data_IF_095596172856
#
_entry.id   IF_095596172856
#
_cell.length_a   1.000
_cell.length_b   1.000
_cell.length_c   1.000
_cell.angle_alpha   90.00
_cell.angle_beta   90.00
_cell.angle_gamma   90.00
#
_symmetry.space_group_name_H-M   'P 1'
#
loop_
_entity.id
_entity.type
_entity.pdbx_description
1 polymer ?
#
# COMPACT_ATOMS: atom_id res chain seq x y z
N UNK A 1 -56.07 -0.19 -48.06
CA UNK A 1 -55.94 1.04 -47.79
C UNK A 1 -54.43 1.87 -47.43
N UNK A 2 -53.94 2.58 -48.60
CA UNK A 2 -52.57 2.63 -48.37
C UNK A 2 -51.90 3.79 -47.49
N UNK A 3 -50.43 3.32 -47.29
CA UNK A 3 -49.83 4.66 -46.99
C UNK A 3 -50.29 6.21 -46.74
N UNK A 4 -49.64 6.74 -45.95
CA UNK A 4 -47.76 6.90 -45.89
C UNK A 4 -46.65 7.54 -44.84
N UNK A 5 -45.61 7.03 -44.96
CA UNK A 5 -44.43 7.66 -43.86
C UNK A 5 -43.83 9.55 -43.90
N UNK A 6 -43.81 10.08 -43.50
CA UNK A 6 -43.03 11.06 -43.17
C UNK A 6 -42.07 10.86 -42.13
N UNK A 7 -40.50 11.02 -42.09
CA UNK A 7 -39.39 12.06 -41.94
C UNK A 7 -39.20 12.44 -40.29
N UNK A 8 -38.09 12.25 -39.54
CA UNK A 8 -37.05 12.42 -39.84
C UNK A 8 -36.43 13.81 -39.92
N UNK A 9 -36.00 14.16 -38.55
CA UNK A 9 -35.74 16.02 -38.37
C UNK A 9 -34.56 15.39 -37.18
N UNK A 10 -32.79 15.40 -37.64
CA UNK A 10 -32.20 15.55 -36.84
C UNK A 10 -31.98 16.82 -36.35
N UNK A 11 -31.30 16.41 -35.18
CA UNK A 11 -30.69 17.53 -34.31
C UNK A 11 -30.19 16.62 -33.17
N UNK A 12 -28.88 17.06 -32.54
CA UNK A 12 -27.60 17.59 -32.55
C UNK A 12 -27.02 16.91 -31.58
N UNK A 13 -26.21 16.27 -31.76
CA UNK A 13 -25.08 15.03 -31.29
C UNK A 13 -24.04 15.37 -31.56
N UNK A 14 -23.72 16.06 -32.43
CA UNK A 14 -21.79 16.49 -32.96
C UNK A 14 -21.45 18.16 -33.73
N UNK A 15 -21.25 18.27 -32.08
CA UNK A 15 -20.50 19.50 -31.47
C UNK A 15 -19.84 19.80 -30.43
N UNK A 16 -18.99 18.43 -30.38
CA UNK A 16 -17.71 18.67 -29.38
C UNK A 16 -17.05 17.55 -29.88
N UNK A 17 -16.52 17.15 -30.62
CA UNK A 17 -15.49 17.04 -31.49
C UNK A 17 -14.19 17.59 -32.56
N UNK A 18 -13.54 18.32 -31.77
CA UNK A 18 -11.97 18.92 -32.44
C UNK A 18 -11.83 20.36 -31.71
N UNK A 19 -10.96 19.92 -30.90
CA UNK A 19 -9.68 20.78 -30.95
C UNK A 19 -8.84 20.63 -29.73
N UNK A 20 -8.70 19.25 -29.39
CA UNK A 20 -7.25 18.81 -28.81
C UNK A 20 -6.28 18.63 -29.60
N UNK A 21 -5.75 19.77 -29.87
CA UNK A 21 -3.94 19.90 -30.71
C UNK A 21 -3.32 19.05 -29.97
N UNK A 22 -2.78 18.26 -30.97
CA UNK A 22 -1.34 17.21 -30.62
C UNK A 22 -0.88 18.50 -30.40
N UNK A 23 -0.07 18.04 -29.62
CA UNK A 23 0.54 18.66 -28.27
C UNK A 23 1.83 17.27 -28.64
N UNK A 24 2.44 16.72 -29.89
CA UNK A 24 3.10 16.16 -30.19
C UNK A 24 5.13 16.39 -29.33
N UNK A 25 4.78 15.98 -28.30
CA UNK A 25 6.72 15.73 -27.50
C UNK A 25 7.04 16.74 -26.61
N UNK A 26 6.59 16.05 -25.03
CA UNK A 26 7.34 16.08 -24.08
C UNK A 26 7.52 14.79 -23.49
N UNK A 27 8.40 14.15 -23.69
CA UNK A 27 9.16 13.05 -22.78
C UNK A 27 8.30 13.31 -21.48
N UNK A 28 7.44 12.52 -20.78
CA UNK A 28 6.49 12.66 -19.39
C UNK A 28 8.53 12.58 -18.59
N UNK A 29 9.04 12.89 -18.02
CA UNK A 29 10.06 12.77 -17.23
C UNK A 29 9.31 11.94 -16.08
N UNK A 30 9.90 10.93 -15.16
CA UNK A 30 9.63 10.42 -14.32
C UNK A 30 9.72 11.35 -13.16
N UNK A 31 8.70 11.84 -12.67
CA UNK A 31 9.02 12.46 -11.14
C UNK A 31 9.39 11.50 -10.43
N UNK A 32 10.56 10.86 -9.94
CA UNK A 32 11.29 9.77 -9.32
C UNK A 32 11.17 10.68 -7.36
N UNK A 33 10.65 12.42 -7.42
CA UNK A 33 10.23 12.46 -5.92
C UNK A 33 8.97 12.49 -5.45
N UNK A 34 7.96 12.06 -6.61
CA UNK A 34 6.85 11.76 -6.83
C UNK A 34 6.55 10.17 -6.43
N UNK A 35 7.88 9.78 -6.92
CA UNK A 35 7.76 8.30 -6.42
C UNK A 35 7.94 7.87 -5.47
N UNK A 36 9.10 8.55 -4.49
CA UNK A 36 9.26 8.55 -3.45
C UNK A 36 8.20 8.69 -2.25
N UNK A 37 7.72 10.09 -2.20
CA UNK A 37 6.40 10.63 -1.65
C UNK A 37 5.13 9.91 -1.74
N UNK A 38 5.12 8.75 -2.69
CA UNK A 38 4.20 7.87 -2.63
C UNK A 38 4.58 6.87 -2.14
N UNK A 39 5.52 6.23 -2.18
CA UNK A 39 6.64 4.67 -0.92
C UNK A 39 6.27 5.33 0.24
N UNK A 40 6.48 6.48 0.72
CA UNK A 40 6.43 7.08 1.62
C UNK A 40 5.05 7.21 2.19
N UNK A 41 4.31 7.33 1.37
CA UNK A 41 2.77 7.16 2.00
C UNK A 41 2.18 5.96 1.94
N UNK A 42 2.38 5.24 1.18
CA UNK A 42 2.42 3.70 1.22
C UNK A 42 2.72 3.22 2.36
N UNK A 43 4.02 3.18 2.50
CA UNK A 43 4.64 2.54 3.98
C UNK A 43 3.93 2.41 5.46
N UNK A 44 3.90 4.42 5.44
CA UNK A 44 3.07 4.87 6.26
C UNK A 44 1.63 4.36 6.63
N UNK A 45 0.68 4.07 5.44
CA UNK A 45 -0.58 3.62 5.25
C UNK A 45 -0.49 1.83 5.42
N UNK A 46 0.22 1.37 5.72
CA UNK A 46 0.27 0.10 5.67
C UNK A 46 0.66 -0.15 7.03
N UNK A 47 1.35 0.79 7.88
CA UNK A 47 1.66 0.48 9.30
C UNK A 47 0.10 1.13 9.94
N UNK A 48 -0.47 1.82 10.01
CA UNK A 48 -1.88 2.10 10.74
C UNK A 48 -2.33 0.82 10.52
N UNK A 49 -2.36 -0.16 9.69
CA UNK A 49 -3.50 -1.22 9.71
C UNK A 49 -2.57 -2.27 11.04
N UNK A 50 -1.63 -2.04 11.60
CA UNK A 50 -0.89 -2.89 12.21
C UNK A 50 -0.50 -1.82 13.57
N UNK A 51 -0.77 -0.75 13.82
CA UNK A 51 -0.02 0.37 14.68
C UNK A 51 -0.14 -0.24 16.10
N UNK A 52 0.60 -0.14 17.15
CA UNK A 52 0.69 -0.45 18.10
C UNK A 52 1.75 1.06 19.11
N UNK A 53 0.84 1.86 19.62
CA UNK A 53 1.16 3.04 20.63
C UNK A 53 1.82 2.34 21.54
N UNK A 54 3.20 2.92 21.93
CA UNK A 54 3.77 1.94 23.20
C UNK A 54 4.16 2.93 24.45
N UNK A 55 3.89 2.78 25.23
CA UNK A 55 4.05 3.30 26.47
C UNK A 55 5.78 3.50 26.52
N UNK A 56 6.64 5.25 26.15
CA UNK A 56 7.52 5.47 26.03
C UNK A 56 8.46 6.08 26.92
N UNK A 57 8.68 5.21 27.38
CA UNK A 57 9.70 5.72 28.96
C UNK A 57 8.85 6.14 29.91
N UNK A 58 7.58 5.94 30.09
CA UNK A 58 6.63 6.16 31.31
C UNK A 58 6.24 7.70 30.38
N UNK A 59 6.18 7.92 29.20
CA UNK A 59 4.88 9.26 28.68
C UNK A 59 4.31 8.53 27.74
N UNK A 60 3.44 8.37 27.56
CA UNK A 60 2.53 7.46 26.95
C UNK A 60 2.55 8.52 25.46
N UNK A 61 2.77 7.93 24.78
CA UNK A 61 2.71 8.57 23.21
C UNK A 61 1.81 8.62 22.58
N UNK A 62 0.49 8.79 23.32
CA UNK A 62 -0.98 9.00 23.55
C UNK A 62 -1.80 10.44 24.45
N UNK A 63 -2.76 10.63 24.00
CA UNK A 63 -3.30 11.30 24.88
C UNK A 63 -4.78 10.98 25.05
N UNK A 64 -5.53 10.95 25.84
CA UNK A 64 -7.45 10.72 25.78
C UNK A 64 -7.87 12.24 25.39
N UNK A 65 -9.12 12.24 24.45
CA UNK A 65 -9.73 13.99 24.41
C UNK A 65 -10.67 13.64 25.33
N UNK A 66 -10.99 14.94 26.07
CA UNK A 66 -11.37 15.37 27.25
C UNK A 66 -12.81 15.54 26.47
N UNK A 67 -13.39 15.24 25.49
CA UNK A 67 -14.59 15.32 24.91
C UNK A 67 -15.62 14.61 25.35
N UNK A 68 -16.53 14.60 25.55
CA UNK A 68 -18.07 14.24 26.34
C UNK A 68 -18.64 13.34 25.24
N UNK A 69 -18.60 13.88 24.02
CA UNK A 69 -19.08 12.69 22.57
C UNK A 69 -17.27 12.41 21.74
N UNK A 70 -17.63 11.58 20.96
CA UNK A 70 -16.75 11.05 19.80
C UNK A 70 -17.29 12.00 18.82
N UNK A 71 -16.25 13.23 18.47
CA UNK A 71 -16.46 13.97 17.62
C UNK A 71 -16.18 14.08 16.13
N UNK A 72 -15.50 13.32 15.94
CA UNK A 72 -14.41 13.64 14.34
C UNK A 72 -15.13 12.44 13.90
N UNK A 73 -15.29 11.23 13.58
CA UNK A 73 -15.76 10.01 12.92
C UNK A 73 -17.05 10.14 12.74
N UNK A 74 -17.89 10.61 14.04
CA UNK A 74 -19.21 10.09 14.16
C UNK A 74 -19.53 11.81 13.05
N UNK A 75 -18.76 12.53 12.74
CA UNK A 75 -19.01 14.11 12.31
C UNK A 75 -18.22 13.56 10.80
N UNK A 76 -18.06 12.83 9.88
CA UNK A 76 -17.72 12.89 8.83
C UNK A 76 -16.17 13.29 8.67
N UNK A 77 -15.37 12.97 9.73
CA UNK A 77 -13.71 13.27 9.88
C UNK A 77 -13.62 14.71 9.89
N UNK A 78 -14.70 15.30 9.86
CA UNK A 78 -14.24 16.85 10.00
C UNK A 78 -12.98 17.32 11.25
N UNK A 79 -12.71 18.43 11.02
CA UNK A 79 -11.72 19.16 11.63
C UNK A 79 -12.57 19.74 13.52
N UNK A 80 -11.65 19.79 14.49
CA UNK A 80 -12.01 19.98 15.91
C UNK A 80 -11.06 20.89 16.88
N UNK A 81 -11.92 21.43 17.04
CA UNK A 81 -10.88 22.52 18.00
C UNK A 81 -10.67 21.55 19.33
N UNK A 82 -8.83 21.67 19.65
CA UNK A 82 -8.56 20.59 20.79
C UNK A 82 -9.07 21.74 21.68
N UNK A 83 -9.25 21.07 23.03
CA UNK A 83 -9.58 21.32 24.04
C UNK A 83 -8.96 22.18 25.00
N UNK A 84 -8.35 22.85 25.74
CA UNK A 84 -7.62 23.42 26.53
C UNK A 84 -7.69 22.38 27.68
N UNK A 85 -5.96 21.94 27.71
CA UNK A 85 -5.70 21.02 28.84
C UNK A 85 -4.13 20.60 28.90
N UNK A 86 -3.67 20.92 29.89
CA UNK A 86 -2.20 20.56 30.65
C UNK A 86 -1.45 18.63 29.65
N UNK A 87 -2.54 18.03 29.64
CA UNK A 87 -2.03 16.79 29.16
C UNK A 87 -1.80 16.95 27.57
N UNK A 88 -3.01 17.62 27.19
CA UNK A 88 -3.05 17.72 25.86
C UNK A 88 -1.66 18.72 25.10
N UNK A 89 -1.35 19.48 26.01
CA UNK A 89 -0.25 20.49 25.14
C UNK A 89 0.88 19.96 25.83
N UNK A 90 1.37 19.21 26.66
CA UNK A 90 2.18 18.18 26.76
C UNK A 90 2.56 17.33 25.93
N UNK A 91 1.72 16.33 25.67
CA UNK A 91 1.72 15.91 24.32
C UNK A 91 2.32 16.07 22.99
N UNK A 92 1.58 17.39 22.72
CA UNK A 92 1.79 18.46 21.51
C UNK A 92 3.64 18.81 21.47
N UNK A 93 3.19 19.33 22.66
CA UNK A 93 5.31 19.60 22.93
C UNK A 93 5.88 18.37 22.71
N UNK A 94 5.61 17.50 23.63
CA UNK A 94 6.55 16.16 23.33
C UNK A 94 6.48 15.80 21.65
N UNK A 95 5.62 15.84 21.03
CA UNK A 95 4.94 14.37 19.97
C UNK A 95 4.15 15.15 18.72
N UNK A 96 4.14 16.82 19.05
CA UNK A 96 3.44 17.71 17.68
C UNK A 96 4.15 17.55 16.16
N UNK A 97 5.53 16.97 16.49
CA UNK A 97 6.59 17.28 14.77
C UNK A 97 6.23 15.76 14.59
N UNK A 98 5.78 14.67 15.06
CA UNK A 98 5.76 13.49 14.84
C UNK A 98 4.56 13.28 13.66
N UNK A 99 4.60 12.30 13.18
CA UNK A 99 3.33 11.17 12.80
C UNK A 99 2.00 11.37 13.49
N UNK A 100 1.00 12.01 13.58
CA UNK A 100 0.19 11.63 14.39
C UNK A 100 -1.06 11.18 14.05
N UNK A 101 -1.84 10.79 14.53
CA UNK A 101 -2.80 9.76 14.60
C UNK A 101 -4.39 10.30 15.18
N UNK A 102 -5.32 10.30 15.16
CA UNK A 102 -6.50 9.76 15.58
C UNK A 102 -7.43 8.91 16.00
N UNK A 103 -7.31 7.93 16.78
CA UNK A 103 -8.15 6.85 16.88
C UNK A 103 -9.37 6.61 17.70
N UNK A 104 -10.31 5.36 17.47
CA UNK A 104 -11.21 5.67 18.49
C UNK A 104 -11.79 4.16 18.12
N UNK A 105 -12.59 3.58 19.13
CA UNK A 105 -12.27 3.20 20.43
C UNK A 105 -10.94 2.39 20.21
N UNK A 106 -10.49 2.03 21.72
CA UNK A 106 -8.67 1.57 21.93
C UNK A 106 -8.74 0.70 22.88
N UNK A 107 -8.06 -0.67 22.19
CA UNK A 107 -7.68 -1.81 23.56
C UNK A 107 -6.49 -1.18 24.03
N UNK A 108 -6.76 -1.24 25.35
CA UNK A 108 -5.24 -0.87 26.27
C UNK A 108 -5.00 -2.45 26.30
N UNK A 109 -3.62 -2.44 26.75
CA UNK A 109 -2.72 -3.63 27.05
C UNK A 109 -2.29 -3.79 28.06
N UNK A 110 -2.00 -4.95 29.18
CA UNK A 110 -1.37 -4.77 30.19
C UNK A 110 -0.23 -3.93 30.30
N UNK A 111 0.96 -4.09 29.29
CA UNK A 111 1.96 -3.22 29.56
C UNK A 111 1.92 -1.44 28.93
N UNK A 112 0.46 -1.23 29.50
CA UNK A 112 0.57 0.08 29.29
C UNK A 112 0.21 1.18 27.60
N UNK A 113 0.92 0.09 26.47
CA UNK A 113 0.38 0.19 25.46
C UNK A 113 -1.01 0.01 24.81
N UNK A 114 -1.62 0.52 23.39
CA UNK A 114 -2.57 0.83 23.07
C UNK A 114 -2.92 0.55 22.16
N UNK A 115 -4.00 -0.05 21.12
CA UNK A 115 -4.06 -0.12 19.70
C UNK A 115 -5.21 0.50 19.61
N UNK A 116 -5.80 1.59 18.57
CA UNK A 116 -7.06 2.16 18.62
C UNK A 116 -7.66 1.07 17.81
N UNK A 117 -8.78 1.19 17.27
CA UNK A 117 -9.51 0.17 16.29
C UNK A 117 -9.67 0.65 15.35
N UNK A 118 -10.63 1.75 15.16
CA UNK A 118 -10.40 2.63 14.06
C UNK A 118 -9.36 4.10 14.18
N UNK A 119 -8.76 4.42 12.99
CA UNK A 119 -7.48 5.32 12.88
C UNK A 119 -7.97 5.95 12.17
N UNK A 120 -7.06 7.12 11.62
CA UNK A 120 -6.76 7.97 10.58
C UNK A 120 -5.80 9.20 11.05
N UNK A 121 -4.96 9.36 9.97
CA UNK A 121 -3.90 10.33 10.12
C UNK A 121 -4.58 11.92 10.68
N UNK A 122 -3.99 12.41 11.28
CA UNK A 122 -3.94 13.93 11.76
C UNK A 122 -3.07 15.15 11.69
N UNK A 123 -3.29 16.27 12.10
CA UNK A 123 -2.41 17.27 11.86
C UNK A 123 -3.12 18.19 13.08
N UNK A 124 -2.31 18.98 13.60
CA UNK A 124 -2.50 20.15 14.58
C UNK A 124 -2.30 21.19 13.43
N UNK A 125 -3.35 22.14 13.31
CA UNK A 125 -2.67 23.66 12.74
C UNK A 125 -3.70 24.47 13.87
N UNK A 126 -2.73 25.50 14.41
CA UNK A 126 -3.47 26.33 15.38
C UNK A 126 -4.07 26.22 16.26
N UNK A 127 -3.93 25.21 17.16
CA UNK A 127 -4.74 24.43 17.88
C UNK A 127 -5.93 23.78 17.68
N UNK A 128 -6.28 23.61 16.16
CA UNK A 128 -7.28 22.44 15.54
C UNK A 128 -6.38 21.13 15.07
N UNK A 129 -7.29 20.35 15.40
CA UNK A 129 -6.88 19.21 15.07
C UNK A 129 -7.54 18.78 14.01
N UNK A 130 -6.73 18.45 12.55
CA UNK A 130 -7.30 18.36 11.12
C UNK A 130 -7.01 16.66 11.44
N UNK A 131 -7.85 15.90 10.88
CA UNK A 131 -7.77 14.74 10.66
C UNK A 131 -8.03 14.76 9.05
N UNK A 132 -7.01 13.59 8.35
CA UNK A 132 -6.18 13.85 7.02
C UNK A 132 -7.65 13.36 5.90
N UNK A 133 -8.19 14.82 5.31
CA UNK A 133 -9.65 14.83 4.85
C UNK A 133 -9.42 13.98 3.54
N UNK A 134 -8.20 13.77 3.03
CA UNK A 134 -8.07 12.91 1.60
C UNK A 134 -7.96 11.37 2.23
N UNK A 135 -7.64 10.98 3.51
CA UNK A 135 -7.74 9.70 4.08
C UNK A 135 -8.84 8.70 4.79
N UNK A 136 -8.97 7.52 3.96
CA UNK A 136 -10.44 6.41 4.25
C UNK A 136 -10.10 6.08 6.02
N UNK A 137 -10.82 6.25 6.82
CA UNK A 137 -10.73 5.49 7.84
C UNK A 137 -10.49 4.36 7.70
N UNK A 138 -9.35 3.53 8.74
CA UNK A 138 -8.69 2.60 8.50
C UNK A 138 -9.57 1.29 9.89
N UNK A 139 -9.37 0.03 10.18
CA UNK A 139 -9.31 -0.49 11.41
C UNK A 139 -7.99 -1.33 10.91
N UNK A 140 -7.72 -1.24 12.30
CA UNK A 140 -6.35 -2.14 12.93
C UNK A 140 -6.42 -3.37 13.08
N UNK A 141 -6.02 -3.99 11.85
CA UNK A 141 -6.04 -5.27 11.43
C UNK A 141 -5.04 -6.25 12.27
N UNK A 142 -3.85 -5.84 12.94
CA UNK A 142 -3.52 -6.07 14.15
C UNK A 142 -4.01 -6.83 15.04
N UNK A 143 -4.91 -5.44 15.39
CA UNK A 143 -6.03 -5.68 16.46
C UNK A 143 -6.83 -6.63 16.63
N UNK A 144 -7.92 -7.05 15.31
CA UNK A 144 -8.21 -7.81 15.60
C UNK A 144 -8.11 -9.34 14.80
N UNK A 145 -6.81 -9.14 14.72
CA UNK A 145 -6.09 -10.35 14.82
C UNK A 145 -5.66 -11.04 15.89
N UNK A 146 -5.69 -10.34 16.51
CA UNK A 146 -4.93 -10.41 18.18
C UNK A 146 -6.47 -10.62 19.04
N UNK A 147 -7.74 -10.36 18.91
CA UNK A 147 -8.55 -10.72 19.23
C UNK A 147 -9.54 -12.08 18.63
N UNK A 148 -8.85 -12.60 17.28
CA UNK A 148 -8.99 -14.11 17.28
C UNK A 148 -10.11 -13.87 15.72
N UNK A 149 -9.90 -12.50 14.64
CA UNK A 149 -10.38 -12.78 13.81
C UNK A 149 -9.55 -13.08 12.37
N UNK A 150 -9.91 -14.58 11.55
CA UNK A 150 -9.15 -15.03 10.81
C UNK A 150 -9.15 -13.96 9.62
N UNK A 151 -7.96 -13.91 9.10
CA UNK A 151 -7.11 -13.29 8.14
C UNK A 151 -7.94 -12.64 6.89
N UNK A 152 -9.01 -14.15 6.41
CA UNK A 152 -9.59 -13.41 5.26
C UNK A 152 -10.81 -12.77 5.60
N UNK A 153 -11.54 -12.37 6.98
CA UNK A 153 -12.35 -12.18 7.12
C UNK A 153 -12.05 -10.40 7.30
N UNK A 154 -10.59 -10.29 8.24
CA UNK A 154 -10.40 -8.93 8.42
C UNK A 154 -9.94 -8.27 7.15
N UNK A 155 -9.70 -8.82 5.66
CA UNK A 155 -9.48 -8.12 4.82
C UNK A 155 -11.34 -7.89 4.57
N UNK A 156 -12.21 -8.96 4.19
CA UNK A 156 -13.81 -8.45 4.18
C UNK A 156 -14.46 -7.19 4.90
N UNK A 157 -14.04 -6.93 6.46
CA UNK A 157 -14.21 -5.63 7.10
C UNK A 157 -13.20 -4.64 6.87
N UNK A 158 -11.80 -4.65 6.30
CA UNK A 158 -10.92 -3.49 6.12
C UNK A 158 -12.03 -3.03 4.85
N UNK A 159 -12.56 -3.80 3.62
CA UNK A 159 -12.81 -3.13 2.48
C UNK A 159 -14.32 -2.68 2.98
N UNK A 160 -14.89 -3.17 3.59
CA UNK A 160 -16.59 -3.03 4.19
C UNK A 160 -16.17 -1.40 5.05
N UNK A 161 -15.45 -1.49 5.93
CA UNK A 161 -15.26 -0.14 6.84
C UNK A 161 -14.56 1.06 6.10
N UNK A 162 -13.82 0.89 4.93
CA UNK A 162 -13.25 1.55 3.95
C UNK A 162 -14.88 2.49 3.05
N UNK A 163 -15.95 1.82 3.10
CA UNK A 163 -16.79 2.45 2.46
C UNK A 163 -17.07 3.73 3.41
N UNK A 164 -17.44 4.68 2.23
CA UNK A 164 -17.42 6.21 2.66
C UNK A 164 -19.22 6.25 3.13
N UNK A 165 -20.10 5.71 2.37
CA UNK A 165 -21.26 6.34 2.55
C UNK A 165 -21.67 5.16 3.72
N UNK A 166 -20.79 4.50 4.34
CA UNK A 166 -21.00 3.65 5.48
C UNK A 166 -21.09 4.50 6.73
N UNK A 167 -22.33 4.73 7.77
CA UNK A 167 -22.14 5.84 8.85
C UNK A 167 -20.71 5.08 9.82
N UNK A 168 -21.01 5.86 10.28
CA UNK A 168 -19.91 5.54 11.35
C UNK A 168 -20.22 4.62 12.48
N UNK A 169 -21.02 4.97 13.31
CA UNK A 169 -22.07 4.01 13.89
C UNK A 169 -22.21 2.47 13.50
N UNK A 170 -22.72 2.56 12.69
CA UNK A 170 -22.80 1.45 11.36
C UNK A 170 -21.29 0.65 12.00
N UNK A 171 -20.32 0.53 11.23
CA UNK A 171 -18.94 0.52 11.14
C UNK A 171 -18.25 -0.14 12.48
N UNK A 172 -18.88 0.70 13.79
CA UNK A 172 -18.68 0.16 14.84
C UNK A 172 -19.90 -0.85 15.65
N UNK A 173 -20.66 -1.00 14.83
CA UNK A 173 -22.09 -2.14 15.50
C UNK A 173 -21.41 -3.65 14.68
N UNK A 174 -20.56 -3.07 13.28
CA UNK A 174 -20.40 -4.47 12.37
C UNK A 174 -19.43 -4.92 13.27
N UNK A 175 -17.99 -4.00 13.91
CA UNK A 175 -16.85 -4.78 14.55
C UNK A 175 -17.28 -5.37 15.76
N UNK A 176 -18.24 -4.65 16.57
CA UNK A 176 -18.07 -5.18 17.65
C UNK A 176 -19.02 -6.23 17.82
N UNK A 177 -20.35 -6.68 17.08
CA UNK A 177 -20.50 -7.90 16.69
C UNK A 177 -19.84 -8.80 16.14
N UNK A 178 -18.45 -8.59 15.57
CA UNK A 178 -17.82 -9.46 15.01
C UNK A 178 -16.62 -9.94 16.03
N UNK A 179 -16.66 -9.07 17.23
CA UNK A 179 -15.68 -8.97 18.37
C UNK A 179 -16.36 -9.94 19.91
N UNK A 180 -17.76 -10.45 19.36
CA UNK A 180 -18.89 -10.71 20.47
C UNK A 180 -18.81 -9.73 21.81
N UNK A 181 -18.43 -8.54 21.35
CA UNK A 181 -18.38 -7.62 22.53
C UNK A 181 -20.47 -6.92 22.69
N UNK A 182 -20.53 -6.39 23.69
CA UNK A 182 -22.16 -5.72 23.93
C UNK A 182 -22.84 -4.69 22.34
N UNK A 183 -23.72 -4.67 22.14
CA UNK A 183 -24.07 -3.78 21.57
C UNK A 183 -23.87 -2.65 21.67
N UNK A 184 -24.01 -1.72 22.58
CA UNK A 184 -23.62 -0.72 23.34
C UNK A 184 -22.57 -0.42 23.96
N UNK A 185 -21.47 -1.44 23.43
CA UNK A 185 -20.21 -1.19 24.14
C UNK A 185 -19.27 0.36 23.90
N UNK A 186 -19.61 0.36 22.37
CA UNK A 186 -18.60 1.33 21.68
C UNK A 186 -19.73 2.44 21.30
N UNK A 187 -20.71 2.75 22.20
CA UNK A 187 -21.41 4.04 22.50
C UNK A 187 -20.94 5.49 21.71
N UNK A 188 -20.85 5.90 20.85
CA UNK A 188 -20.37 7.66 20.35
C UNK A 188 -20.87 8.65 21.42
N UNK A 189 -21.58 8.56 22.14
CA UNK A 189 -22.39 9.44 22.84
C UNK A 189 -22.28 9.58 24.24
N UNK A 190 -21.84 8.06 24.37
CA UNK A 190 -21.14 7.68 26.16
C UNK A 190 -20.01 7.25 25.80
N UNK A 191 -19.08 7.92 26.34
CA UNK A 191 -17.47 7.77 26.51
C UNK A 191 -17.54 7.42 27.69
N UNK A 192 -16.51 6.38 28.34
CA UNK A 192 -15.91 6.12 29.35
C UNK A 192 -15.41 7.11 30.34
N UNK A 193 -14.67 6.85 31.48
CA UNK A 193 -14.33 8.14 32.55
C UNK A 193 -12.90 8.34 31.64
N UNK A 194 -12.55 9.26 31.94
CA UNK A 194 -10.82 9.43 31.58
C UNK A 194 -9.88 9.23 32.41
N UNK A 195 -9.06 8.07 32.40
CA UNK A 195 -7.93 7.53 33.02
C UNK A 195 -6.78 8.51 32.82
N UNK A 196 -5.94 8.39 33.75
CA UNK A 196 -4.30 8.75 34.07
C UNK A 196 -3.48 7.98 32.78
N UNK A 197 -3.22 8.98 31.86
CA UNK A 197 -2.11 8.49 31.28
C UNK A 197 -1.16 7.74 31.36
N UNK A 198 -0.95 6.66 30.49
CA UNK A 198 0.59 5.56 31.27
C UNK A 198 -0.05 4.40 32.64
N UNK A 199 -2.39 4.71 32.52
CA UNK A 199 -2.24 3.80 33.88
C UNK A 199 -1.80 2.36 33.40
N UNK A 200 -0.95 1.71 34.00
CA UNK A 200 -1.21 0.39 34.20
C UNK A 200 -2.12 -0.49 34.66
N UNK A 201 -2.76 -1.49 33.97
CA UNK A 201 -3.80 -2.17 34.42
C UNK A 201 -3.91 -3.65 33.63
N UNK A 202 -4.78 -4.41 33.97
CA UNK A 202 -5.31 -5.51 32.54
C UNK A 202 -5.61 -4.66 31.44
N UNK A 203 -5.64 -5.78 30.51
CA UNK A 203 -6.10 -5.61 29.41
C UNK A 203 -7.70 -4.84 29.22
N UNK A 204 -8.19 -4.23 28.54
CA UNK A 204 -9.39 -3.82 28.55
C UNK A 204 -10.15 -2.86 27.22
N UNK A 205 -10.92 -2.55 26.95
CA UNK A 205 -11.60 -1.98 26.07
C UNK A 205 -11.89 -0.77 26.64
N UNK A 206 -11.73 1.00 26.03
CA UNK A 206 -12.06 1.76 26.19
C UNK A 206 -12.79 2.22 24.85
N UNK A 207 -13.59 2.82 25.44
CA UNK A 207 -14.81 3.83 25.01
C UNK A 207 -14.62 4.99 24.61
N UNK A 208 -13.30 5.69 24.44
CA UNK A 208 -12.67 6.63 23.95
C UNK A 208 -12.12 7.55 23.04
N UNK A 209 -11.80 8.67 22.19
CA UNK A 209 -11.21 9.19 21.53
C UNK A 209 -9.43 8.98 22.00
N UNK A 210 -8.76 9.03 21.23
CA UNK A 210 -7.49 9.22 21.26
C UNK A 210 -6.55 10.02 20.15
N UNK A 211 -5.50 10.75 20.87
CA UNK A 211 -4.75 11.40 19.93
C UNK A 211 -3.51 10.71 20.26
N UNK A 212 -2.63 10.21 19.22
CA UNK A 212 -1.31 9.55 19.01
C UNK A 212 -0.50 9.51 18.54
N UNK A 213 1.32 9.62 18.63
CA UNK A 213 1.77 9.70 18.03
C UNK A 213 2.16 8.09 17.29
N UNK A 214 2.40 7.91 15.93
CA UNK A 214 2.47 6.71 15.59
C UNK A 214 4.18 6.58 15.58
N UNK A 215 4.59 6.61 16.42
CA UNK A 215 5.84 6.20 16.55
C UNK A 215 6.55 4.43 15.66
N UNK A 216 7.28 5.07 14.72
CA UNK A 216 7.33 4.03 14.02
C UNK A 216 8.86 3.32 14.83
N UNK A 217 8.99 2.12 14.12
CA UNK A 217 10.36 1.02 14.57
C UNK A 217 11.66 2.10 13.79
N UNK A 218 12.96 1.89 14.83
CA UNK A 218 14.10 3.25 14.24
C UNK A 218 14.17 2.35 12.64
N UNK A 219 13.70 1.13 12.26
CA UNK A 219 14.08 0.53 10.88
C UNK A 219 13.45 1.32 9.96
N UNK A 220 11.81 1.30 10.27
CA UNK A 220 11.19 2.39 9.58
C UNK A 220 11.53 3.76 9.56
N UNK A 221 12.02 4.17 10.52
CA UNK A 221 12.11 5.87 11.16
C UNK A 221 13.31 6.16 10.04
N UNK A 222 14.62 5.52 9.69
CA UNK A 222 15.44 5.37 8.97
C UNK A 222 15.00 5.46 7.53
N UNK A 223 14.52 4.26 6.98
CA UNK A 223 13.96 4.26 5.80
C UNK A 223 12.73 5.47 5.20
N UNK A 224 12.35 6.00 6.20
CA UNK A 224 11.59 7.41 5.50
C UNK A 224 11.99 8.25 5.80
N UNK A 225 13.09 8.19 6.29
CA UNK A 225 14.24 9.64 6.11
C UNK A 225 14.67 9.18 5.10
N UNK A 226 15.37 8.04 4.79
CA UNK A 226 16.20 8.01 3.69
C UNK A 226 15.06 8.41 2.46
N UNK A 227 13.87 7.91 1.89
CA UNK A 227 12.70 8.21 0.66
C UNK A 227 13.11 9.60 0.82
N UNK A 228 12.59 10.72 2.28
CA UNK A 228 12.46 11.96 1.86
C UNK A 228 13.61 12.81 1.34
N UNK A 229 14.92 12.39 2.33
CA UNK A 229 16.54 12.66 1.81
C UNK A 229 16.40 12.21 -0.07
N UNK A 230 15.91 11.34 -0.27
CA UNK A 230 15.69 10.86 -1.96
C UNK A 230 14.87 11.46 -2.55
N UNK A 231 13.82 12.33 -1.80
CA UNK A 231 12.70 13.16 -2.12
C UNK A 231 13.50 15.12 -2.50
N UNK A 232 15.06 14.99 -2.19
CA UNK A 232 15.28 16.44 -2.12
C UNK A 232 15.67 16.49 -3.44
N UNK A 233 15.62 18.14 -3.94
CA UNK A 233 16.17 18.44 -5.31
C UNK A 233 17.56 18.15 -5.01
N UNK A 234 18.30 18.26 -3.89
CA UNK A 234 19.98 17.67 -4.06
C UNK A 234 20.36 16.35 -4.67
N UNK A 235 19.47 15.85 -4.08
CA UNK A 235 19.78 13.97 -3.77
C UNK A 235 18.98 13.56 -5.46
N UNK A 236 17.84 14.43 -6.00
CA UNK A 236 17.95 14.29 -7.72
C UNK A 236 18.82 14.38 -8.42
N UNK A 237 19.63 15.09 -8.33
CA UNK A 237 20.88 15.93 -9.02
C UNK A 237 21.99 15.03 -9.38
N UNK A 238 22.16 13.95 -8.21
CA UNK A 238 23.08 12.87 -8.15
C UNK A 238 22.45 11.50 -8.39
N UNK A 239 21.17 11.81 -8.93
CA UNK A 239 21.06 10.21 -9.31
C UNK A 239 21.49 10.12 -11.09
N UNK A 240 21.50 10.91 -11.71
CA UNK A 240 22.14 9.99 -13.12
C UNK A 240 22.63 9.53 -13.08
N UNK A 241 23.84 9.52 -12.33
CA UNK A 241 25.16 8.13 -12.52
C UNK A 241 24.71 6.83 -11.93
N UNK A 242 23.09 6.67 -11.09
CA UNK A 242 22.56 5.85 -10.17
C UNK A 242 22.03 4.75 -11.19
N UNK A 243 21.70 3.69 -10.73
CA UNK A 243 19.99 2.40 -11.35
C UNK A 243 18.82 3.63 -11.07
N UNK A 244 18.87 4.81 -10.29
CA UNK A 244 17.47 5.66 -10.73
C UNK A 244 17.51 6.60 -11.71
N UNK A 245 19.03 6.95 -11.67
CA UNK A 245 18.87 7.73 -12.96
C UNK A 245 18.82 7.00 -14.17
N UNK A 246 18.84 5.91 -14.76
CA UNK A 246 18.55 5.15 -15.83
C UNK A 246 17.03 4.59 -15.38
N UNK A 247 16.29 4.66 -14.85
CA UNK A 247 14.83 4.76 -14.65
C UNK A 247 14.12 6.27 -14.46
N UNK A 248 14.82 7.49 -14.46
CA UNK A 248 14.62 8.45 -14.70
C UNK A 248 14.40 8.81 -16.06
N UNK A 249 16.16 8.15 -17.01
CA UNK A 249 16.21 8.46 -18.42
C UNK A 249 15.46 7.47 -19.54
N UNK A 250 14.88 6.61 -18.58
CA UNK A 250 14.35 5.69 -19.40
C UNK A 250 12.84 5.80 -20.42
N UNK A 251 12.81 7.36 -20.34
CA UNK A 251 11.42 7.65 -20.98
C UNK A 251 12.44 8.44 -22.02
N UNK A 252 13.95 8.85 -22.02
CA UNK A 252 14.43 9.70 -23.06
C UNK A 252 15.30 8.61 -24.30
N UNK A 253 15.71 7.32 -23.77
CA UNK A 253 16.02 6.07 -24.53
C UNK A 253 14.99 5.78 -25.93
N UNK A 254 14.38 6.76 -26.57
CA UNK A 254 14.14 6.70 -28.24
C UNK A 254 15.15 7.01 -28.96
N UNK A 255 16.25 5.93 -29.77
CA UNK A 255 17.02 6.05 -30.81
C UNK A 255 18.19 6.74 -30.01
N UNK A 256 19.19 5.61 -29.76
CA UNK A 256 20.52 6.00 -30.13
C UNK A 256 21.36 5.00 -29.41
N UNK A 257 22.09 4.32 -30.44
CA UNK A 257 23.12 3.35 -30.27
C UNK A 257 23.32 2.49 -31.08
N UNK A 258 22.87 2.29 -32.37
CA UNK A 258 24.10 1.26 -33.69
C UNK A 258 24.40 1.96 -34.69
N UNK A 259 25.35 2.53 -34.52
CA UNK A 259 26.02 2.85 -36.15
C UNK A 259 26.40 1.58 -36.73
N UNK A 260 25.79 1.77 -37.62
CA UNK A 260 26.25 0.73 -38.94
C UNK A 260 25.06 0.60 -39.94
N UNK A 261 25.80 1.12 -41.52
CA UNK A 261 24.98 1.09 -42.42
C UNK A 261 24.49 -0.32 -43.47
N UNK A 262 23.51 0.08 -43.80
CA UNK A 262 22.84 0.01 -45.37
C UNK A 262 21.31 1.07 -45.78
N UNK A 263 21.20 1.00 -46.54
CA UNK A 263 19.98 1.54 -47.24
C UNK A 263 19.43 1.01 -48.04
N UNK A 264 18.12 1.10 -47.78
CA UNK A 264 16.98 1.16 -48.76
C UNK A 264 15.98 0.20 -48.28
N UNK A 265 14.91 0.36 -47.72
CA UNK A 265 13.58 -0.62 -47.41
C UNK A 265 12.62 0.48 -46.71
N UNK A 266 11.30 0.52 -47.32
CA UNK A 266 10.32 1.45 -47.32
C UNK A 266 9.81 -0.12 -46.03
N UNK A 267 9.66 0.36 -44.69
CA UNK A 267 9.19 -0.01 -43.33
C UNK A 267 8.12 0.65 -43.15
N UNK A 268 7.14 0.80 -43.96
CA UNK A 268 5.47 0.79 -43.27
C UNK A 268 5.48 -0.05 -41.94
N UNK A 269 6.06 0.40 -40.94
CA UNK A 269 6.13 -0.42 -39.88
C UNK A 269 5.13 0.13 -38.85
N UNK A 270 3.80 -0.27 -39.33
CA UNK A 270 2.55 -0.10 -38.34
C UNK A 270 2.92 -1.02 -37.57
N UNK A 271 2.48 -0.75 -36.20
CA UNK A 271 3.31 -1.16 -34.56
C UNK A 271 1.89 -2.24 -34.79
N UNK A 272 2.92 -3.65 -34.68
CA UNK A 272 1.96 -4.80 -34.95
C UNK A 272 1.51 -5.00 -33.31
N UNK A 273 0.51 -5.71 -33.41
CA UNK A 273 -0.27 -5.90 -32.49
C UNK A 273 0.19 -6.96 -31.86
N UNK A 274 0.96 -6.38 -30.32
CA UNK A 274 1.21 -7.72 -29.42
C UNK A 274 1.20 -6.97 -28.22
N UNK A 275 0.27 -6.73 -27.29
CA UNK A 275 0.34 -6.80 -25.87
C UNK A 275 0.63 -7.96 -25.31
N UNK A 276 1.99 -7.59 -24.58
CA UNK A 276 2.74 -8.27 -23.90
C UNK A 276 1.99 -9.55 -23.46
N UNK A 277 2.00 -11.35 -24.01
CA UNK A 277 1.22 -12.19 -23.40
C UNK A 277 0.97 -12.51 -21.78
N UNK A 278 0.10 -11.85 -21.15
CA UNK A 278 -0.15 -11.96 -19.49
C UNK A 278 -0.72 -13.44 -19.39
N UNK A 279 0.32 -13.63 -18.74
CA UNK A 279 -0.15 -15.50 -18.40
C UNK A 279 -0.51 -15.78 -17.32
N UNK A 280 -1.82 -16.38 -17.39
CA UNK A 280 -3.16 -16.40 -16.09
C UNK A 280 -3.02 -17.48 -15.81
N UNK A 281 -1.45 -17.79 -14.42
CA UNK A 281 -1.52 -18.96 -14.04
C UNK A 281 -2.47 -19.03 -12.61
N UNK A 282 -3.07 -17.88 -11.64
CA UNK A 282 -4.17 -17.57 -10.97
C UNK A 282 -4.67 -16.79 -12.02
N UNK A 283 -6.35 -17.51 -11.47
CA UNK A 283 -6.88 -16.27 -12.03
C UNK A 283 -7.60 -14.80 -11.38
N UNK A 284 -7.15 -13.79 -12.51
CA UNK A 284 -6.90 -12.58 -12.36
C UNK A 284 -7.90 -12.26 -12.06
N UNK A 285 -8.28 -11.21 -10.99
CA UNK A 285 -9.06 -10.06 -11.21
C UNK A 285 -8.59 -8.80 -12.18
N UNK A 286 -9.91 -8.05 -12.60
CA UNK A 286 -9.35 -6.97 -13.41
C UNK A 286 -8.54 -5.69 -13.23
N UNK A 287 -8.72 -5.48 -12.19
CA UNK A 287 -7.17 -4.36 -11.61
C UNK A 287 -5.57 -5.46 -11.22
N UNK A 288 -5.70 -6.75 -10.82
CA UNK A 288 -4.65 -7.46 -11.07
C UNK A 288 -4.43 -7.72 -12.41
N UNK A 289 -4.61 -8.08 -13.32
CA UNK A 289 -4.64 -7.95 -15.07
C UNK A 289 -3.99 -6.70 -15.56
N UNK A 290 -4.51 -5.62 -15.19
CA UNK A 290 -4.03 -4.17 -15.17
C UNK A 290 -2.81 -4.03 -15.03
N UNK A 291 -2.38 -4.62 -13.77
CA UNK A 291 -1.04 -4.55 -13.06
C UNK A 291 -0.24 -5.15 -13.55
N UNK A 292 -0.45 -6.31 -14.06
CA UNK A 292 0.36 -7.30 -14.87
C UNK A 292 1.02 -6.40 -16.49
N UNK A 293 -0.35 -6.42 -16.86
CA UNK A 293 0.24 -5.87 -17.77
C UNK A 293 0.91 -4.16 -18.11
N UNK A 294 0.40 -3.51 -16.67
CA UNK A 294 1.79 -2.42 -16.84
C UNK A 294 2.65 -2.85 -16.14
N UNK A 295 3.32 -3.53 -15.49
CA UNK A 295 4.32 -4.49 -15.17
C UNK A 295 5.19 -4.70 -16.55
N UNK A 296 4.70 -4.94 -17.94
CA UNK A 296 5.12 -5.43 -18.89
C UNK A 296 5.74 -4.22 -19.42
N UNK A 297 4.67 -3.12 -19.64
CA UNK A 297 5.11 -2.10 -20.40
C UNK A 297 5.79 -0.84 -19.78
N UNK A 298 5.50 -0.81 -18.64
CA UNK A 298 6.35 0.66 -17.83
C UNK A 298 7.56 0.16 -16.79
N UNK A 299 8.60 0.79 -17.58
CA UNK A 299 9.89 0.37 -16.43
C UNK A 299 9.90 0.30 -15.16
N UNK A 300 8.91 1.54 -14.59
CA UNK A 300 8.78 1.38 -13.04
C UNK A 300 6.99 1.18 -12.93
N UNK A 301 6.99 0.51 -11.75
CA UNK A 301 5.09 0.79 -11.27
C UNK A 301 5.34 0.52 -9.71
N UNK A 302 4.52 1.24 -9.42
CA UNK A 302 4.42 0.99 -7.49
C UNK A 302 2.19 0.53 -7.55
N UNK A 303 2.65 -0.20 -6.65
CA UNK A 303 0.76 -1.09 -6.60
C UNK A 303 0.59 -0.91 -5.43
N UNK A 304 -0.15 -0.47 -4.76
CA UNK A 304 -0.57 -0.47 -3.40
C UNK A 304 -1.89 -1.91 -3.72
N UNK A 305 -1.43 -2.86 -2.87
CA UNK A 305 -2.24 -3.74 -2.45
C UNK A 305 -2.40 -3.98 -1.44
N UNK A 306 -4.55 -3.53 -0.88
CA UNK A 306 -5.01 -3.60 0.46
C UNK A 306 -4.41 -5.68 0.99
N UNK A 307 -4.66 -5.87 2.38
CA UNK A 307 -4.59 -6.95 2.68
C UNK A 307 -5.39 -7.70 1.84
N UNK A 308 -5.14 -9.32 1.47
CA UNK A 308 -5.66 -10.16 1.16
C UNK A 308 -5.72 -9.97 -0.82
N UNK A 309 -6.00 -9.27 -1.15
CA UNK A 309 -6.12 -8.73 -2.51
C UNK A 309 -5.55 -9.51 -3.44
N UNK A 310 -5.19 -10.57 -3.45
CA UNK A 310 -4.31 -11.59 -3.87
C UNK A 310 -3.04 -10.89 -4.01
N UNK A 311 -2.03 -10.56 -3.90
CA UNK A 311 -1.16 -9.52 -4.00
C UNK A 311 0.34 -10.59 -4.08
N UNK A 312 0.40 -11.59 -3.45
CA UNK A 312 1.23 -13.05 -4.24
C UNK A 312 0.49 -13.44 -5.69
N UNK A 313 -0.65 -13.77 -6.22
CA UNK A 313 -1.22 -14.07 -6.76
C UNK A 313 -0.63 -12.78 -8.09
N UNK A 314 -0.88 -11.76 -7.42
CA UNK A 314 -0.55 -10.86 -8.88
C UNK A 314 0.72 -10.49 -9.26
N UNK A 315 1.95 -10.91 -8.22
CA UNK A 315 3.14 -10.99 -8.49
C UNK A 315 3.79 -12.37 -9.08
N UNK A 316 3.05 -13.13 -9.11
CA UNK A 316 3.33 -14.75 -9.01
C UNK A 316 3.11 -14.57 -10.53
N UNK A 317 2.01 -14.16 -11.43
CA UNK A 317 1.54 -13.83 -12.83
C UNK A 317 2.45 -12.87 -13.46
N UNK A 318 2.95 -11.76 -12.97
CA UNK A 318 4.14 -10.85 -13.39
C UNK A 318 5.06 -11.42 -13.72
N UNK A 319 5.68 -12.49 -12.70
CA UNK A 319 6.55 -13.02 -12.74
C UNK A 319 6.94 -14.39 -13.75
N UNK A 320 5.88 -15.16 -14.01
CA UNK A 320 5.62 -15.73 -14.83
C UNK A 320 5.12 -15.37 -16.63
N UNK A 321 4.66 -14.22 -16.00
CA UNK A 321 4.67 -13.18 -17.84
C UNK A 321 6.20 -12.72 -17.93
N UNK A 322 6.42 -12.24 -17.11
CA UNK A 322 7.86 -11.71 -17.27
C UNK A 322 8.82 -13.01 -17.97
N UNK A 323 9.11 -14.59 -17.49
CA UNK A 323 9.31 -15.51 -17.32
C UNK A 323 9.13 -15.78 -19.28
N UNK A 324 8.14 -16.30 -19.42
CA UNK A 324 7.60 -16.49 -20.24
C UNK A 324 7.83 -15.97 -21.68
N UNK A 325 8.06 -14.20 -21.26
CA UNK A 325 8.59 -13.30 -22.69
C UNK A 325 9.81 -13.21 -22.34
N UNK A 326 10.59 -14.48 -22.02
CA UNK A 326 12.36 -14.34 -21.94
C UNK A 326 13.13 -13.99 -21.01
N UNK A 327 12.49 -12.75 -20.16
CA UNK A 327 13.16 -12.01 -19.17
C UNK A 327 13.88 -12.59 -17.51
N UNK A 328 14.48 -12.53 -17.19
CA UNK A 328 15.25 -12.81 -15.92
C UNK A 328 14.72 -11.85 -15.21
N UNK A 329 14.23 -12.73 -13.88
CA UNK A 329 13.39 -11.47 -12.70
C UNK A 329 14.40 -11.51 -11.07
N UNK A 330 14.19 -10.40 -10.67
CA UNK A 330 15.02 -10.94 -9.32
C UNK A 330 14.05 -10.36 -8.59
N UNK A 331 13.66 -11.32 -7.90
CA UNK A 331 12.32 -10.81 -6.56
C UNK A 331 12.86 -10.75 -5.40
N UNK A 332 12.65 -9.97 -4.52
CA UNK A 332 12.80 -9.58 -3.11
C UNK A 332 11.80 -9.29 -2.25
N UNK A 333 11.71 -9.49 -0.74
CA UNK A 333 11.16 -9.05 0.17
C UNK A 333 11.60 -8.95 1.62
N UNK A 334 11.05 -8.05 2.20
CA UNK A 334 11.69 -7.85 3.78
C UNK A 334 11.28 -8.96 4.93
N UNK A 335 10.62 -9.84 4.56
CA UNK A 335 10.24 -10.92 5.11
C UNK A 335 11.19 -12.52 4.82
N UNK A 336 11.95 -13.19 5.03
CA UNK A 336 12.23 -14.39 5.20
C UNK A 336 11.06 -15.17 4.44
N UNK A 337 10.01 -15.27 5.32
CA UNK A 337 9.11 -16.80 4.73
C UNK A 337 8.32 -15.78 4.39
N UNK A 338 8.22 -14.66 3.41
CA UNK A 338 7.50 -13.98 2.29
C UNK A 338 8.54 -14.77 0.86
N UNK A 339 10.17 -14.52 0.80
CA UNK A 339 10.49 -14.98 0.16
C UNK A 339 10.52 -16.79 -0.37
N UNK A 340 10.63 -17.51 0.64
CA UNK A 340 10.61 -18.70 0.95
C UNK A 340 9.06 -19.81 0.35
N UNK A 341 7.86 -18.97 0.82
CA UNK A 341 6.86 -19.00 0.47
C UNK A 341 6.26 -18.68 -1.16
N UNK A 342 6.95 -17.57 -1.86
CA UNK A 342 7.27 -17.10 -2.99
C UNK A 342 8.42 -18.63 -3.71
N UNK A 343 9.26 -18.86 -3.28
CA UNK A 343 10.07 -19.89 -4.32
C UNK A 343 9.58 -21.06 -4.11
N UNK A 344 8.57 -21.56 -2.92
CA UNK A 344 7.85 -22.80 -2.91
C UNK A 344 6.74 -22.58 -3.63
N UNK A 345 6.18 -21.51 -4.53
CA UNK A 345 4.92 -21.43 -5.55
C UNK A 345 5.30 -21.45 -6.64
N UNK A 346 6.83 -20.61 -6.99
CA UNK A 346 7.13 -20.74 -8.41
C UNK A 346 7.49 -22.41 -8.47
N UNK A 347 8.56 -22.74 -7.72
CA UNK A 347 9.47 -24.17 -7.85
C UNK A 347 8.03 -25.48 -8.20
N UNK A 348 6.76 -25.31 -7.04
CA UNK A 348 5.76 -25.71 -7.63
C UNK A 348 5.36 -25.80 -8.69
N UNK A 349 5.27 -24.71 -9.87
CA UNK A 349 4.83 -24.34 -11.15
C UNK A 349 5.29 -24.74 -12.17
N UNK A 350 6.97 -24.70 -11.77
CA UNK A 350 8.10 -24.98 -12.55
C UNK A 350 8.23 -26.69 -13.20
N UNK A 351 7.43 -27.09 -12.07
CA UNK A 351 7.26 -28.98 -12.24
C UNK A 351 8.99 -29.55 -11.61
N UNK A 352 8.50 -30.72 -11.18
CA UNK A 352 9.67 -31.44 -10.64
C UNK A 352 11.10 -32.02 -10.69
N UNK A 353 11.17 -31.62 -12.24
CA UNK A 353 12.56 -31.92 -13.19
C UNK A 353 13.29 -30.75 -13.37
N UNK A 354 12.89 -29.45 -13.54
CA UNK A 354 13.46 -28.44 -13.16
C UNK A 354 13.29 -27.34 -12.55
N UNK A 355 14.26 -26.63 -11.52
CA UNK A 355 14.10 -25.48 -10.75
C UNK A 355 14.75 -23.96 -11.55
N UNK A 356 14.23 -23.24 -11.83
CA UNK A 356 14.36 -21.87 -12.65
C UNK A 356 14.89 -21.39 -11.79
N UNK A 357 14.25 -21.36 -10.47
CA UNK A 357 14.97 -20.62 -8.93
C UNK A 357 15.79 -20.57 -8.14
N UNK A 358 16.42 -19.34 -8.21
CA UNK A 358 17.63 -19.38 -7.77
C UNK A 358 17.53 -18.45 -6.00
N UNK A 359 17.62 -19.09 -5.07
CA UNK A 359 17.71 -18.84 -3.87
C UNK A 359 18.61 -18.66 -2.93
N UNK A 360 18.85 -17.22 -2.94
CA UNK A 360 20.14 -16.80 -2.39
C UNK A 360 19.85 -16.01 -0.87
N UNK A 361 20.74 -16.38 0.24
CA UNK A 361 20.14 -15.89 1.51
C UNK A 361 21.48 -16.32 2.63
N UNK A 362 21.29 -16.67 3.67
CA UNK A 362 22.11 -16.88 4.90
C UNK A 362 23.11 -18.31 4.64
N UNK A 363 24.39 -18.46 5.18
CA UNK A 363 24.95 -19.22 4.80
C UNK A 363 24.14 -20.84 4.33
N UNK A 364 23.64 -21.09 5.61
CA UNK A 364 22.81 -22.32 5.28
C UNK A 364 21.81 -22.62 3.81
N UNK A 365 21.66 -21.09 3.31
CA UNK A 365 20.55 -21.37 2.51
C UNK A 365 21.43 -21.07 0.83
N UNK A 366 22.59 -20.38 0.73
CA UNK A 366 23.77 -20.59 0.22
C UNK A 366 24.28 -21.73 -0.44
N UNK A 367 24.89 -22.62 1.04
CA UNK A 367 25.16 -23.74 0.79
C UNK A 367 24.04 -24.59 0.19
N UNK A 368 22.84 -24.82 0.19
CA UNK A 368 21.48 -25.33 -0.27
C UNK A 368 21.55 -24.85 -1.90
N UNK A 369 21.69 -23.45 -2.03
CA UNK A 369 21.52 -23.01 -3.61
C UNK A 369 22.83 -23.74 -4.22
N UNK A 370 23.78 -23.25 -3.69
CA UNK A 370 24.94 -24.02 -4.93
C UNK A 370 24.94 -25.64 -5.00
N UNK A 371 24.91 -26.43 -3.82
CA UNK A 371 24.42 -27.62 -3.96
C UNK A 371 23.72 -28.24 -5.05
N UNK A 372 22.42 -27.34 -4.99
CA UNK A 372 21.67 -27.80 -6.30
C UNK A 372 22.06 -26.96 -7.68
N UNK A 373 22.59 -25.76 -7.73
CA UNK A 373 23.06 -25.28 -8.62
C UNK A 373 23.99 -26.59 -9.83
N UNK A 374 24.89 -27.19 -8.55
CA UNK A 374 26.27 -28.02 -8.73
C UNK A 374 25.71 -29.63 -9.61
N UNK A 375 24.58 -29.60 -8.88
CA UNK A 375 23.63 -30.38 -9.18
C UNK A 375 23.14 -30.52 -10.83
N UNK A 376 22.10 -29.92 -10.72
CA UNK A 376 21.63 -29.29 -12.01
C UNK A 376 22.54 -29.22 -13.13
N UNK A 377 23.61 -29.06 -13.14
CA UNK A 377 25.21 -28.45 -13.88
C UNK A 377 25.58 -29.66 -13.97
N UNK A 378 25.71 -30.68 -13.38
CA UNK A 378 25.81 -31.80 -13.72
C UNK A 378 24.74 -33.06 -14.50
N UNK A 379 23.57 -32.90 -13.56
CA UNK A 379 22.80 -33.88 -15.00
C UNK A 379 22.29 -32.91 -16.49
N UNK A 380 22.95 -31.59 -16.31
CA UNK A 380 22.97 -31.17 -17.88
C UNK A 380 24.38 -31.69 -18.57
N UNK A 381 24.99 -32.20 -18.42
CA UNK A 381 26.60 -32.71 -18.37
C UNK A 381 26.29 -34.04 -19.09
N UNK A 382 25.34 -34.63 -18.57
CA UNK A 382 25.39 -36.35 -18.65
C UNK A 382 24.84 -36.18 -20.25
N UNK A 383 25.42 -36.71 -20.89
CA UNK A 383 25.06 -37.13 -22.54
C UNK A 383 23.41 -37.89 -22.14
N UNK A 384 22.53 -37.57 -23.22
CA UNK A 384 21.81 -38.05 -23.39
C UNK A 384 21.99 -39.23 -24.23
N UNK A 385 21.49 -40.96 -23.12
CA UNK A 385 21.76 -42.06 -23.34
C UNK A 385 20.81 -42.83 -24.23
#
# INVERSE_FOLDING_TARGET
MAQPARQAEDTDDARQAESAGADRGTATEIDLSALMRSCRWAIEEERLHELRIPLANGVPAYVELPHENEAVFTNGNQATTLPDNDDIERFISAFGVSLLCYGYPYLQYADGSIRPLFLMRAKIEDGVLCPDPDGYLKVNCALLQDQGVEPLHIQGLAHQMADTAMPFAEKLATIAKRLRLAADRFDPAKLDEIAAPGALGRMQWRNRPVLASATMAPSISALLRDLNDLSSPEAQQHMDGTALGGIRNAGNTGNGGAEGADEGGDNDLQPHLDSPMVFDMHRLGYSQTQTVRAGMKHQLIAVTAPPGTGQMATVVNLIATAVMNGQSVLYTARRRETVDAMTKHLNAWIGRKMSAVVRVGDTQVNETCSAALTETLREIQRPES
#
